data_IF_060165972420
#
_entry.id   IF_060165972420
#
_cell.length_a   1.000
_cell.length_b   1.000
_cell.length_c   1.000
_cell.angle_alpha   90.00
_cell.angle_beta   90.00
_cell.angle_gamma   90.00
#
_symmetry.space_group_name_H-M   'P 1'
#
loop_
_entity.id
_entity.type
_entity.pdbx_description
1 polymer ?
#
# COMPACT_ATOMS: atom_id res chain seq x y z
N UNK A 1 -9.09 18.33 -12.20
CA UNK A 1 -8.73 16.82 -12.70
C UNK A 1 -7.49 17.09 -13.34
N UNK A 2 -6.59 15.86 -13.96
CA UNK A 2 -5.53 16.33 -14.61
C UNK A 2 -5.87 14.70 -15.41
N UNK A 3 -6.12 15.70 -16.91
CA UNK A 3 -6.28 14.38 -17.64
C UNK A 3 -5.27 14.63 -19.11
N UNK A 4 -4.18 15.24 -19.22
CA UNK A 4 -3.01 15.02 -19.68
C UNK A 4 -1.62 15.91 -18.49
N UNK A 5 -0.60 16.16 -19.49
CA UNK A 5 0.44 16.72 -18.60
C UNK A 5 0.35 18.44 -18.82
N UNK A 6 -0.54 18.72 -19.62
CA UNK A 6 -0.73 20.13 -20.03
C UNK A 6 -1.48 20.72 -19.20
N UNK A 7 -3.07 20.15 -18.40
CA UNK A 7 -3.69 20.55 -17.18
C UNK A 7 -2.66 20.52 -15.83
N UNK A 8 -1.79 19.21 -15.55
CA UNK A 8 -0.80 19.68 -14.65
C UNK A 8 0.05 20.55 -14.69
N UNK A 9 0.75 20.96 -16.03
CA UNK A 9 1.85 22.08 -15.97
C UNK A 9 0.65 23.79 -15.67
N UNK A 10 -0.51 24.01 -15.97
CA UNK A 10 -1.07 24.77 -16.15
C UNK A 10 -1.58 25.15 -14.93
N UNK A 11 -1.49 23.54 -13.76
CA UNK A 11 -2.01 23.70 -12.07
C UNK A 11 -0.59 24.81 -11.56
N UNK A 12 0.86 24.53 -11.63
CA UNK A 12 1.71 24.61 -11.47
C UNK A 12 2.05 26.62 -11.87
N UNK A 13 1.74 26.30 -13.15
CA UNK A 13 2.22 28.01 -13.89
C UNK A 13 1.22 29.15 -13.56
N UNK A 14 -0.30 28.73 -13.78
CA UNK A 14 -1.25 29.50 -14.46
C UNK A 14 -2.59 29.48 -13.42
N UNK A 15 -2.32 28.88 -12.46
CA UNK A 15 -3.98 28.72 -11.49
C UNK A 15 -3.68 30.04 -9.99
N UNK A 16 -5.09 30.30 -10.35
CA UNK A 16 -4.74 31.26 -9.50
C UNK A 16 -5.82 31.54 -8.42
N UNK A 17 -6.46 30.63 -7.70
CA UNK A 17 -7.24 30.10 -6.62
C UNK A 17 -6.47 29.25 -5.52
N UNK A 18 -5.08 28.56 -5.52
CA UNK A 18 -4.45 27.93 -4.77
C UNK A 18 -4.76 27.90 -3.11
N UNK A 19 -4.12 26.73 -2.47
CA UNK A 19 -3.55 25.61 -3.35
C UNK A 19 -4.64 24.40 -3.56
N UNK A 20 -3.72 23.69 -4.27
CA UNK A 20 -5.13 23.01 -5.42
C UNK A 20 -4.60 20.95 -5.16
N UNK A 21 -5.78 20.75 -5.32
CA UNK A 21 -5.52 18.83 -5.03
C UNK A 21 -5.60 18.68 -6.61
N UNK A 22 -4.74 17.59 -6.80
CA UNK A 22 -4.73 17.03 -8.11
C UNK A 22 -5.02 15.94 -7.90
N UNK A 23 -6.32 15.69 -9.16
CA UNK A 23 -7.15 14.07 -9.14
C UNK A 23 -6.21 13.52 -10.53
N UNK A 24 -5.52 12.44 -10.25
CA UNK A 24 -4.67 11.73 -11.14
C UNK A 24 -4.63 10.84 -11.38
N UNK A 25 -4.71 9.59 -13.10
CA UNK A 25 -4.89 8.92 -13.62
C UNK A 25 -3.37 7.91 -13.07
N UNK A 26 -3.35 6.98 -12.67
CA UNK A 26 -1.84 5.98 -12.49
C UNK A 26 -1.16 5.93 -13.65
N UNK A 27 -2.22 6.21 -14.91
CA UNK A 27 -1.05 6.04 -15.78
C UNK A 27 -0.47 7.54 -16.32
N UNK A 28 -0.67 8.24 -15.63
CA UNK A 28 0.07 9.99 -16.25
C UNK A 28 1.32 10.19 -14.39
N UNK A 29 0.20 9.47 -13.79
CA UNK A 29 0.78 10.03 -12.32
C UNK A 29 2.84 9.96 -12.23
N UNK A 30 3.81 9.40 -12.66
CA UNK A 30 4.95 9.30 -12.88
C UNK A 30 5.56 10.63 -13.57
N UNK A 31 4.56 11.36 -14.87
CA UNK A 31 5.10 12.16 -15.27
C UNK A 31 4.68 13.65 -14.58
N UNK A 32 2.91 13.21 -13.87
CA UNK A 32 2.83 14.81 -13.01
C UNK A 32 3.48 14.79 -11.59
N UNK A 33 3.87 13.56 -11.30
CA UNK A 33 4.33 14.01 -9.92
C UNK A 33 5.70 14.44 -9.64
N UNK A 34 6.52 13.90 -10.94
CA UNK A 34 8.07 14.29 -11.17
C UNK A 34 7.89 16.06 -11.13
N UNK A 35 6.88 16.55 -12.44
CA UNK A 35 6.58 17.95 -12.42
C UNK A 35 5.89 18.83 -11.31
N UNK A 36 5.05 18.44 -10.21
CA UNK A 36 4.59 18.66 -8.72
C UNK A 36 5.65 19.04 -7.91
N UNK A 37 6.61 17.89 -7.62
CA UNK A 37 8.15 17.72 -7.05
C UNK A 37 9.04 18.53 -7.28
N UNK A 38 8.88 19.60 -8.52
CA UNK A 38 9.83 20.85 -8.79
C UNK A 38 8.68 21.97 -8.65
N UNK A 39 7.67 22.07 -9.09
CA UNK A 39 7.10 23.14 -8.52
C UNK A 39 6.26 23.25 -7.43
N UNK A 40 6.25 22.64 -5.91
CA UNK A 40 5.18 22.24 -5.10
C UNK A 40 4.76 23.44 -4.14
N UNK A 41 5.23 24.39 -4.37
CA UNK A 41 3.93 25.40 -3.27
C UNK A 41 2.37 26.15 -4.07
N UNK A 42 1.93 25.24 -5.05
CA UNK A 42 0.28 25.45 -5.74
C UNK A 42 -0.05 24.20 -5.17
N UNK A 43 0.92 23.30 -4.96
CA UNK A 43 -0.25 21.78 -4.85
C UNK A 43 0.05 21.28 -3.22
N UNK A 44 -1.35 21.59 -2.49
CA UNK A 44 -1.81 20.88 -1.63
C UNK A 44 -1.90 19.21 -1.21
N UNK A 45 -1.92 18.59 -2.33
CA UNK A 45 -2.08 16.86 -2.87
C UNK A 45 -2.45 16.21 -3.63
N UNK A 46 -2.02 15.16 -4.19
CA UNK A 46 -2.52 14.46 -4.84
C UNK A 46 -3.18 13.35 -4.43
N UNK A 47 -4.51 13.12 -5.43
CA UNK A 47 -5.65 12.03 -5.06
C UNK A 47 -4.90 10.86 -6.80
N UNK A 48 -4.28 9.76 -6.73
CA UNK A 48 -4.35 8.98 -7.72
C UNK A 48 -5.31 7.76 -7.91
N UNK A 49 -5.63 7.73 -8.72
CA UNK A 49 -6.82 6.60 -9.15
C UNK A 49 -6.51 5.78 -10.25
N UNK A 50 -6.73 4.45 -10.16
CA UNK A 50 -6.79 3.37 -11.13
C UNK A 50 -7.89 2.76 -11.57
N UNK A 51 -8.30 3.04 -13.31
CA UNK A 51 -9.30 2.95 -13.92
C UNK A 51 -9.58 1.51 -14.34
N UNK A 52 -9.75 0.18 -14.03
CA UNK A 52 -9.92 -0.98 -14.62
C UNK A 52 -9.92 -1.13 -16.18
N UNK A 53 -9.71 -0.29 -16.97
CA UNK A 53 -9.66 -0.18 -18.55
C UNK A 53 -8.59 0.23 -18.48
N UNK A 54 -7.59 0.68 -17.77
CA UNK A 54 -5.68 0.72 -18.11
C UNK A 54 -4.95 -0.15 -18.48
N UNK A 55 -4.88 -0.74 -19.28
CA UNK A 55 -4.06 -1.89 -19.42
C UNK A 55 -2.34 -1.34 -19.82
N UNK A 56 -2.32 0.08 -19.42
CA UNK A 56 -1.00 0.70 -19.99
C UNK A 56 -0.21 1.03 -18.97
N UNK A 57 0.95 0.37 -19.11
CA UNK A 57 2.19 0.35 -18.54
C UNK A 57 2.46 1.32 -17.77
N UNK A 58 2.15 2.01 -16.29
CA UNK A 58 2.45 2.69 -15.58
C UNK A 58 3.88 2.70 -14.79
N UNK A 59 5.10 3.17 -14.60
CA UNK A 59 6.21 3.21 -14.43
C UNK A 59 5.80 2.96 -12.52
N UNK A 60 7.09 1.85 -11.83
CA UNK A 60 7.29 1.97 -10.65
C UNK A 60 6.95 2.75 -9.40
N UNK A 61 6.43 3.10 -8.31
CA UNK A 61 7.10 4.06 -6.97
C UNK A 61 8.35 3.58 -6.57
N UNK A 62 8.77 2.40 -6.64
CA UNK A 62 10.04 1.54 -5.86
C UNK A 62 11.15 1.92 -6.49
N UNK A 63 12.21 2.11 -6.21
CA UNK A 63 14.13 2.58 -5.84
C UNK A 63 14.14 1.42 -6.83
N UNK A 64 14.93 1.95 -7.76
CA UNK A 64 16.02 1.45 -9.00
C UNK A 64 17.14 0.18 -7.71
N UNK A 65 17.14 -0.71 -7.38
CA UNK A 65 17.85 -1.75 -7.02
C UNK A 65 18.58 -1.66 -7.49
N UNK A 66 20.19 -1.00 -7.02
CA UNK A 66 21.50 -1.37 -8.29
C UNK A 66 22.11 -2.59 -7.07
N UNK A 67 22.54 -3.28 -7.25
CA UNK A 67 24.01 -4.06 -6.96
C UNK A 67 24.86 -3.44 -6.09
N UNK A 68 25.69 -3.68 -5.67
CA UNK A 68 26.56 -2.75 -4.71
C UNK A 68 27.91 -2.38 -5.85
N UNK A 69 27.91 -3.04 -6.76
CA UNK A 69 28.62 -2.46 -8.38
C UNK A 69 27.81 -1.27 -9.20
N UNK A 70 27.55 -0.38 -9.40
CA UNK A 70 26.55 0.29 -10.02
C UNK A 70 26.57 -0.02 -11.60
N UNK A 71 27.65 -0.20 -11.94
CA UNK A 71 28.10 -0.59 -13.34
C UNK A 71 27.70 -2.28 -13.83
N UNK A 72 27.24 -3.07 -13.21
CA UNK A 72 26.92 -4.41 -13.29
C UNK A 72 25.29 -5.12 -13.70
N UNK A 73 24.71 -4.48 -12.86
CA UNK A 73 22.94 -4.69 -13.35
C UNK A 73 22.14 -3.59 -12.31
N UNK A 74 20.73 -3.25 -12.70
CA UNK A 74 19.90 -2.74 -11.92
C UNK A 74 18.71 -3.35 -12.50
N UNK A 75 18.25 -4.09 -11.18
CA UNK A 75 17.57 -5.64 -11.42
C UNK A 75 15.79 -4.82 -10.82
N UNK A 76 15.49 -3.51 -10.59
CA UNK A 76 14.35 -3.20 -10.96
C UNK A 76 14.91 -1.71 -12.02
N UNK A 77 14.96 -1.63 -13.00
CA UNK A 77 15.34 -0.46 -13.96
C UNK A 77 13.64 0.41 -14.26
N UNK A 78 12.59 -0.22 -13.92
CA UNK A 78 11.39 0.08 -14.18
C UNK A 78 11.10 0.77 -12.75
N UNK A 79 11.63 1.22 -11.69
CA UNK A 79 11.25 1.89 -10.41
C UNK A 79 11.68 3.44 -10.72
N UNK A 80 11.00 4.01 -10.10
CA UNK A 80 11.22 5.73 -9.70
C UNK A 80 11.79 6.34 -8.66
N UNK A 81 11.85 5.63 -7.71
CA UNK A 81 12.41 6.12 -6.84
C UNK A 81 11.54 6.86 -5.30
N UNK A 82 10.68 6.89 -6.27
CA UNK A 82 8.96 7.78 -5.24
C UNK A 82 9.02 7.59 -3.73
N UNK A 83 8.97 5.89 -3.24
CA UNK A 83 8.50 5.99 -2.11
C UNK A 83 10.12 6.25 -0.96
N UNK A 84 11.23 6.36 -1.37
CA UNK A 84 12.23 6.86 -0.82
C UNK A 84 12.67 8.01 -0.72
N UNK A 85 11.78 8.67 -1.86
CA UNK A 85 11.77 10.55 -1.50
C UNK A 85 10.61 11.29 -0.76
N UNK A 86 11.34 12.29 -0.06
CA UNK A 86 10.42 13.16 0.67
C UNK A 86 9.25 14.15 -0.23
N UNK A 87 8.06 14.01 0.08
CA UNK A 87 6.90 14.22 -1.20
C UNK A 87 6.60 15.30 0.10
N UNK A 88 6.39 16.99 -0.62
CA UNK A 88 6.06 17.90 0.26
C UNK A 88 4.63 18.28 0.54
N UNK A 89 3.45 17.31 -0.08
CA UNK A 89 2.40 17.42 -0.55
C UNK A 89 1.97 16.04 -0.43
N UNK A 90 0.15 15.79 0.25
CA UNK A 90 -0.21 14.49 0.14
C UNK A 90 -0.37 13.94 -0.67
N UNK A 91 -0.51 12.42 -0.74
CA UNK A 91 -0.41 11.75 -1.27
C UNK A 91 -1.35 10.36 -0.94
N UNK A 92 -3.14 10.46 -2.38
CA UNK A 92 -3.63 9.19 -1.40
C UNK A 92 -4.01 8.55 -2.94
N UNK A 93 -4.08 7.28 -2.49
CA UNK A 93 -4.22 6.06 -3.74
C UNK A 93 -5.87 5.26 -3.06
N UNK A 94 -6.29 5.87 -4.67
CA UNK A 94 -8.21 5.13 -4.69
C UNK A 94 -7.72 4.18 -5.80
N UNK A 95 -8.21 2.53 -5.12
CA UNK A 95 -8.55 1.62 -5.77
C UNK A 95 -9.18 1.36 -6.69
N UNK A 96 -9.18 0.83 -7.57
CA UNK A 96 -10.09 0.50 -8.47
C UNK A 96 -11.57 -0.18 -7.97
N UNK A 97 -11.77 -0.77 -6.94
CA UNK A 97 -12.72 -0.95 -6.53
C UNK A 97 -13.67 -0.03 -6.04
N UNK A 98 -13.47 1.45 -6.46
CA UNK A 98 -13.81 2.84 -5.70
C UNK A 98 -13.78 3.62 -6.72
N UNK A 99 -14.22 3.41 -8.14
CA UNK A 99 -14.17 3.52 -9.54
C UNK A 99 -15.67 5.03 -9.49
N UNK A 100 -16.58 4.56 -8.66
CA UNK A 100 -17.33 5.54 -8.59
C UNK A 100 -17.23 6.97 -7.98
N UNK A 101 -16.29 6.59 -6.79
CA UNK A 101 -16.66 8.10 -5.66
C UNK A 101 -15.11 8.77 -7.01
N UNK A 102 -14.88 8.68 -7.87
CA UNK A 102 -13.87 9.05 -8.68
C UNK A 102 -14.89 10.01 -9.88
N UNK A 103 -15.82 9.19 -10.30
CA UNK A 103 -16.91 9.49 -11.47
C UNK A 103 -17.98 10.76 -10.64
N UNK A 104 -18.05 11.08 -9.38
CA UNK A 104 -18.55 11.58 -8.60
C UNK A 104 -17.65 13.18 -8.27
N UNK A 105 -16.19 12.98 -8.05
CA UNK A 105 -15.32 13.98 -8.06
C UNK A 105 -15.22 14.68 -9.66
N UNK A 106 -15.24 13.65 -10.48
CA UNK A 106 -15.13 14.29 -12.07
C UNK A 106 -16.21 15.00 -12.47
N UNK A 107 -17.65 14.52 -12.17
CA UNK A 107 -19.21 15.83 -12.03
C UNK A 107 -18.96 16.56 -11.60
N UNK A 108 -18.24 16.79 -10.09
CA UNK A 108 -18.12 17.92 -9.35
C UNK A 108 -17.15 18.91 -9.78
N UNK A 109 -15.84 18.57 -9.96
CA UNK A 109 -15.06 18.96 -10.88
C UNK A 109 -15.76 19.78 -12.66
N UNK A 110 -16.78 19.43 -13.40
CA UNK A 110 -16.77 19.52 -14.81
C UNK A 110 -17.90 20.53 -14.27
N UNK A 111 -19.11 20.29 -13.34
CA UNK A 111 -19.91 21.49 -12.45
C UNK A 111 -19.64 23.16 -12.20
N UNK A 112 -18.10 22.80 -11.74
CA UNK A 112 -17.75 24.01 -11.11
C UNK A 112 -16.40 24.72 -11.05
N UNK A 113 -15.58 23.38 -11.82
CA UNK A 113 -13.86 23.99 -11.96
C UNK A 113 -13.46 23.70 -13.30
N UNK A 114 -14.42 23.58 -14.32
CA UNK A 114 -14.11 24.26 -15.79
C UNK A 114 -13.59 25.14 -16.01
N UNK A 115 -14.40 26.16 -15.68
CA UNK A 115 -13.92 27.49 -15.93
C UNK A 115 -12.59 28.11 -15.30
N UNK A 116 -11.85 27.75 -16.18
CA UNK A 116 -10.46 27.91 -15.61
C UNK A 116 -10.11 29.76 -15.26
N UNK A 117 -11.13 30.40 -15.74
CA UNK A 117 -10.60 31.99 -15.55
C UNK A 117 -11.18 32.55 -14.81
N UNK A 118 -12.32 31.62 -13.90
CA UNK A 118 -13.07 32.37 -12.86
C UNK A 118 -13.05 32.01 -11.75
N UNK A 119 -12.00 31.01 -11.35
CA UNK A 119 -11.68 30.66 -9.96
C UNK A 119 -12.21 31.23 -8.96
N UNK A 120 -11.99 33.41 -8.69
CA UNK A 120 -12.12 33.78 -7.70
C UNK A 120 -13.88 34.24 -7.65
N UNK A 121 -14.33 34.31 -8.61
CA UNK A 121 -16.01 34.93 -9.01
C UNK A 121 -16.87 33.45 -8.49
N UNK A 122 -16.68 32.51 -8.99
CA UNK A 122 -17.61 31.37 -8.28
C UNK A 122 -16.96 30.26 -7.39
N UNK A 123 -18.26 29.62 -7.01
CA UNK A 123 -17.86 28.52 -6.49
C UNK A 123 -17.04 27.30 -6.77
N UNK A 124 -16.17 26.77 -6.24
CA UNK A 124 -15.39 25.70 -6.78
C UNK A 124 -15.51 24.38 -5.85
N UNK A 125 -14.79 23.27 -6.47
CA UNK A 125 -15.15 21.73 -6.20
C UNK A 125 -13.53 21.80 -5.57
N UNK A 126 -13.98 21.46 -4.02
CA UNK A 126 -12.64 21.01 -3.10
C UNK A 126 -12.58 19.92 -2.96
N UNK A 127 -11.18 19.41 -2.80
CA UNK A 127 -10.88 18.29 -1.83
C UNK A 127 -10.61 18.37 -0.64
N UNK A 128 -10.51 18.36 0.60
CA UNK A 128 -9.65 18.40 1.64
C UNK A 128 -8.93 16.90 2.40
N UNK A 129 -7.73 16.78 2.29
CA UNK A 129 -7.14 15.66 2.40
C UNK A 129 -6.70 15.45 4.35
N UNK A 130 -6.73 14.79 5.10
CA UNK A 130 -6.40 14.86 6.02
C UNK A 130 -5.48 13.59 6.83
N UNK A 131 -4.11 14.20 6.32
CA UNK A 131 -2.82 13.03 6.96
C UNK A 131 -2.04 13.78 7.64
N UNK A 132 -2.26 14.25 8.91
CA UNK A 132 -1.65 14.52 9.86
C UNK A 132 -0.38 13.34 10.11
N UNK A 133 0.99 13.55 10.04
CA UNK A 133 2.17 12.76 10.59
C UNK A 133 2.50 13.26 11.44
N UNK A 134 2.19 12.74 13.22
CA UNK A 134 3.41 13.41 13.80
C UNK A 134 4.36 13.42 14.19
N UNK A 135 5.75 13.29 13.02
CA UNK A 135 6.94 12.77 13.39
C UNK A 135 7.10 13.63 12.12
N UNK A 136 8.16 15.11 12.55
CA UNK A 136 8.62 15.81 12.19
C UNK A 136 9.93 15.92 12.58
N UNK A 137 11.20 15.45 11.71
CA UNK A 137 12.65 15.34 12.45
C UNK A 137 13.58 14.08 12.68
N UNK A 138 14.57 13.92 11.34
CA UNK A 138 14.80 12.53 11.36
C UNK A 138 15.28 11.60 12.34
N UNK A 139 15.41 10.53 12.15
CA UNK A 139 15.99 9.41 13.09
C UNK A 139 16.93 9.89 14.92
N UNK A 140 16.30 9.74 15.54
CA UNK A 140 17.01 9.07 16.94
C UNK A 140 15.74 9.36 17.99
N UNK A 141 14.58 8.50 17.89
CA UNK A 141 14.28 7.82 19.56
C UNK A 141 13.00 7.75 19.35
N UNK A 142 12.48 6.29 20.11
CA UNK A 142 11.35 5.35 19.34
C UNK A 142 10.18 4.81 20.74
N UNK A 143 9.67 4.07 20.32
CA UNK A 143 8.51 3.27 21.14
C UNK A 143 7.00 4.45 20.63
N UNK A 144 5.92 3.81 20.27
CA UNK A 144 5.15 3.08 20.32
C UNK A 144 3.65 3.37 19.56
N UNK A 145 3.25 2.15 18.85
CA UNK A 145 2.21 1.83 18.36
C UNK A 145 1.84 2.44 16.84
N UNK A 146 1.98 1.97 15.70
CA UNK A 146 1.45 2.76 14.76
C UNK A 146 0.70 1.57 13.84
N UNK A 147 -0.76 2.35 13.55
CA UNK A 147 -1.91 1.78 12.70
C UNK A 147 -1.54 1.54 10.81
N UNK A 148 -1.58 1.02 10.22
CA UNK A 148 -1.58 0.37 8.73
C UNK A 148 -2.37 1.44 7.79
N UNK A 149 -1.96 2.15 6.78
CA UNK A 149 -2.77 1.92 5.46
C UNK A 149 -2.25 1.28 4.65
N UNK A 150 -2.86 -0.17 4.04
CA UNK A 150 -2.66 -1.23 4.23
C UNK A 150 -3.39 -1.41 2.25
N UNK A 151 -1.80 -0.80 1.40
CA UNK A 151 -1.94 -1.50 -0.29
C UNK A 151 -0.95 -1.64 -0.99
N UNK A 152 -0.09 -2.97 0.15
CA UNK A 152 0.70 -3.64 -0.47
C UNK A 152 0.47 -4.88 -0.84
N UNK A 153 -0.25 -5.26 -2.31
CA UNK A 153 -0.61 -6.50 -2.41
C UNK A 153 0.19 -7.39 -2.49
N UNK A 154 1.13 -6.75 -3.35
CA UNK A 154 2.60 -7.75 -3.25
C UNK A 154 2.43 -9.19 -4.43
N UNK A 155 1.22 -10.04 -5.22
CA UNK A 155 1.13 -10.79 -5.86
C UNK A 155 2.70 -11.55 -6.20
N UNK A 156 3.08 -10.78 -7.08
CA UNK A 156 4.09 -11.41 -7.88
C UNK A 156 5.58 -11.56 -6.88
N UNK A 157 5.97 -10.30 -5.65
CA UNK A 157 6.47 -10.09 -5.39
C UNK A 157 6.61 -10.64 -3.87
N UNK A 158 5.59 -11.33 -3.47
CA UNK A 158 5.79 -12.00 -1.97
C UNK A 158 4.96 -13.11 -1.44
N UNK A 159 3.55 -12.95 -2.55
CA UNK A 159 2.87 -13.84 -2.59
C UNK A 159 2.99 -15.43 -3.09
N UNK A 160 3.56 -15.24 -4.48
CA UNK A 160 3.67 -16.05 -5.21
C UNK A 160 4.98 -17.08 -4.65
N UNK A 161 5.55 -16.41 -4.47
CA UNK A 161 6.36 -16.79 -3.58
C UNK A 161 6.14 -17.76 -2.12
N UNK A 162 5.81 -17.29 -1.53
CA UNK A 162 5.27 -17.89 -0.09
C UNK A 162 4.57 -19.27 -0.24
N UNK A 163 3.70 -18.96 -1.11
CA UNK A 163 2.45 -20.08 -1.30
C UNK A 163 3.45 -21.12 -1.68
N UNK A 164 4.11 -20.90 -2.50
CA UNK A 164 5.35 -22.03 -3.70
C UNK A 164 6.05 -22.63 -2.26
N UNK A 165 6.43 -22.08 -0.89
CA UNK A 165 7.13 -22.31 -0.02
C UNK A 165 6.48 -22.87 1.13
N UNK A 166 4.71 -22.74 1.15
CA UNK A 166 4.14 -23.38 2.00
C UNK A 166 3.63 -24.59 1.43
N UNK A 167 3.27 -24.66 0.20
CA UNK A 167 2.83 -25.84 -0.53
C UNK A 167 4.14 -26.97 -0.76
N UNK A 168 5.40 -26.46 -0.80
CA UNK A 168 6.49 -26.95 -0.77
C UNK A 168 6.29 -27.62 0.50
N UNK A 169 6.40 -27.36 1.79
CA UNK A 169 6.33 -27.54 2.82
C UNK A 169 5.54 -28.58 3.01
N UNK A 170 4.26 -28.28 2.60
CA UNK A 170 2.93 -29.44 2.85
C UNK A 170 3.14 -30.75 2.10
N UNK A 171 3.94 -30.45 1.28
CA UNK A 171 4.33 -31.97 0.08
C UNK A 171 5.30 -32.53 1.11
N UNK A 172 6.27 -31.88 1.75
CA UNK A 172 7.29 -32.59 2.58
C UNK A 172 6.76 -33.34 3.79
N UNK A 173 6.14 -32.46 4.39
CA UNK A 173 5.41 -32.98 5.62
C UNK A 173 4.42 -34.71 5.06
N UNK A 174 4.02 -34.75 3.93
CA UNK A 174 3.62 -35.85 3.41
C UNK A 174 4.63 -37.25 2.73
N UNK A 175 5.66 -36.39 2.39
CA UNK A 175 6.50 -37.33 2.09
C UNK A 175 7.50 -38.17 3.30
N UNK A 176 7.83 -37.75 4.31
CA UNK A 176 8.34 -37.85 5.66
C UNK A 176 7.87 -38.18 6.83
N UNK A 177 7.37 -39.26 7.13
CA UNK A 177 6.53 -39.93 8.28
C UNK A 177 6.95 -39.29 9.38
N UNK A 178 6.47 -38.64 10.44
CA UNK A 178 6.27 -38.24 11.92
C UNK A 178 7.70 -38.97 11.99
N UNK A 179 7.41 -40.34 12.35
CA UNK A 179 8.27 -41.47 12.78
C UNK A 179 9.56 -41.20 12.34
N UNK A 180 9.77 -40.55 11.40
CA UNK A 180 11.35 -40.92 10.76
C UNK A 180 11.86 -38.81 10.92
N UNK A 181 11.13 -38.32 11.17
CA UNK A 181 11.41 -37.10 11.14
C UNK A 181 12.68 -36.52 11.80
N UNK A 182 12.40 -37.57 13.26
CA UNK A 182 13.67 -37.04 14.31
C UNK A 182 15.17 -37.57 12.98
N UNK A 183 14.95 -38.73 12.60
CA UNK A 183 16.34 -39.11 11.90
C UNK A 183 16.58 -38.28 10.90
N UNK A 184 16.07 -37.14 10.00
CA UNK A 184 16.00 -36.39 9.17
C UNK A 184 16.41 -35.21 9.39
N UNK A 185 16.57 -34.57 10.90
CA UNK A 185 16.90 -33.28 11.01
C UNK A 185 15.53 -32.38 11.70
N UNK A 186 14.33 -33.07 10.98
CA UNK A 186 13.48 -31.79 11.69
C UNK A 186 13.72 -31.87 13.18
N UNK A 187 13.88 -30.50 13.41
CA UNK A 187 14.08 -29.50 14.20
C UNK A 187 13.18 -29.44 15.40
N UNK A 188 13.24 -29.75 16.54
CA UNK A 188 12.21 -29.87 17.64
C UNK A 188 11.85 -28.44 17.70
N UNK A 189 10.31 -27.90 18.18
CA UNK A 189 10.45 -26.50 17.89
C UNK A 189 10.89 -25.64 19.43
N UNK A 190 11.31 -26.55 19.94
CA UNK A 190 12.41 -25.82 21.23
C UNK A 190 13.62 -25.82 21.07
N UNK A 191 14.37 -26.56 20.63
CA UNK A 191 15.84 -26.33 20.30
C UNK A 191 16.47 -24.95 19.52
N UNK A 192 17.38 -24.05 20.10
CA UNK A 192 17.85 -22.93 18.79
C UNK A 192 18.75 -24.01 18.04
N UNK A 193 18.47 -23.40 16.42
CA UNK A 193 19.17 -23.63 15.54
C UNK A 193 20.87 -22.70 15.59
N UNK A 194 21.72 -23.77 15.58
CA UNK A 194 23.06 -22.83 15.10
C UNK A 194 23.42 -22.84 13.73
N UNK A 195 23.95 -21.59 13.37
CA UNK A 195 24.29 -21.51 12.02
C UNK A 195 25.65 -22.58 11.44
N UNK A 196 26.15 -23.46 12.22
CA UNK A 196 26.64 -24.57 11.88
C UNK A 196 25.71 -25.75 11.55
N UNK A 197 24.53 -25.87 11.71
CA UNK A 197 23.41 -26.36 11.66
C UNK A 197 23.15 -26.33 10.15
N UNK A 198 22.79 -25.01 9.86
CA UNK A 198 22.45 -24.95 8.02
C UNK A 198 23.58 -25.58 7.14
N UNK A 199 23.35 -26.39 6.41
CA UNK A 199 24.19 -27.19 5.49
C UNK A 199 23.32 -26.87 4.17
N UNK A 200 22.14 -26.16 4.12
CA UNK A 200 21.73 -25.50 2.67
C UNK A 200 20.74 -24.68 2.83
N UNK A 201 21.15 -23.25 1.93
CA UNK A 201 20.27 -22.18 1.74
C UNK A 201 19.35 -22.07 0.67
N UNK A 202 18.03 -22.18 0.57
CA UNK A 202 17.02 -22.19 -0.38
C UNK A 202 16.26 -20.73 -0.32
N UNK A 203 16.20 -20.23 -1.26
CA UNK A 203 15.01 -18.59 -1.57
C UNK A 203 14.46 -18.61 -2.39
N UNK A 204 13.38 -18.65 -2.19
CA UNK A 204 12.15 -18.36 -3.57
C UNK A 204 11.86 -16.91 -3.69
N UNK A 205 11.80 -16.41 -4.86
CA UNK A 205 11.46 -14.66 -4.83
C UNK A 205 11.52 -14.75 -6.06
N UNK A 206 10.27 -13.63 -6.26
CA UNK A 206 10.12 -12.93 -7.87
C UNK A 206 9.49 -14.04 -8.29
N UNK A 207 8.87 -15.00 -9.00
CA UNK A 207 8.45 -15.94 -9.56
C UNK A 207 6.86 -15.63 -10.43
N UNK A 208 6.15 -14.45 -9.65
CA UNK A 208 4.96 -14.59 -10.33
C UNK A 208 5.31 -13.75 -11.77
N UNK A 209 5.94 -12.82 -12.57
CA UNK A 209 5.90 -12.26 -13.22
C UNK A 209 5.97 -12.77 -14.60
N UNK A 210 6.83 -13.97 -14.75
CA UNK A 210 6.47 -15.08 -15.62
C UNK A 210 5.41 -15.59 -16.00
N UNK A 211 4.26 -15.72 -14.92
CA UNK A 211 3.17 -16.51 -14.98
C UNK A 211 1.98 -15.90 -16.27
N UNK A 212 1.77 -14.51 -16.40
CA UNK A 212 0.99 -14.09 -17.43
C UNK A 212 1.74 -13.89 -18.95
N UNK A 213 3.15 -14.69 -19.17
CA UNK A 213 3.86 -13.84 -20.32
C UNK A 213 3.49 -15.14 -21.18
N UNK A 214 2.70 -15.92 -21.33
CA UNK A 214 2.21 -17.05 -22.74
C UNK A 214 1.07 -17.29 -23.04
N UNK A 215 0.50 -16.11 -23.84
CA UNK A 215 -0.27 -16.32 -24.64
C UNK A 215 0.37 -16.09 -25.76
N UNK A 216 1.70 -15.48 -26.10
CA UNK A 216 2.67 -15.62 -27.40
C UNK A 216 3.01 -16.54 -27.72
N UNK A 217 2.40 -17.54 -28.91
CA UNK A 217 3.56 -18.10 -29.79
C UNK A 217 4.04 -19.23 -30.03
N UNK A 218 3.98 -20.06 -28.40
CA UNK A 218 4.78 -21.25 -28.91
C UNK A 218 4.01 -22.40 -27.95
N UNK A 219 3.97 -23.78 -28.64
CA UNK A 219 3.06 -24.86 -28.31
C UNK A 219 3.64 -25.41 -26.59
N UNK A 220 4.88 -25.32 -26.49
CA UNK A 220 5.24 -25.44 -24.88
C UNK A 220 6.02 -24.48 -24.56
N UNK A 221 5.80 -22.75 -24.16
CA UNK A 221 6.81 -22.16 -23.13
C UNK A 221 7.21 -22.83 -22.46
N UNK A 222 8.51 -22.91 -22.06
CA UNK A 222 9.41 -23.20 -20.84
C UNK A 222 9.39 -22.06 -20.13
N UNK A 223 8.98 -22.09 -19.19
CA UNK A 223 8.93 -20.86 -17.57
C UNK A 223 10.27 -21.04 -17.57
N UNK A 224 10.78 -19.63 -17.41
CA UNK A 224 12.60 -19.43 -17.34
C UNK A 224 12.88 -19.46 -15.84
N UNK A 225 13.51 -20.30 -15.29
CA UNK A 225 13.54 -19.89 -13.53
C UNK A 225 15.37 -20.07 -13.71
N UNK A 226 15.86 -18.92 -13.37
CA UNK A 226 17.23 -19.05 -12.72
C UNK A 226 17.46 -19.41 -11.92
N UNK A 227 18.18 -19.90 -11.47
CA UNK A 227 19.14 -20.69 -9.85
C UNK A 227 20.40 -19.87 -9.77
N UNK A 228 20.39 -18.54 -9.21
CA UNK A 228 21.81 -18.29 -8.92
C UNK A 228 22.19 -18.79 -7.50
N UNK A 229 23.52 -18.86 -7.83
CA UNK A 229 24.74 -19.46 -6.39
C UNK A 229 25.79 -18.95 -6.64
N UNK A 230 26.82 -18.36 -5.90
CA UNK A 230 28.17 -17.78 -5.88
C UNK A 230 28.87 -19.16 -6.93
N UNK A 231 28.53 -20.21 -6.56
CA UNK A 231 29.57 -21.28 -7.19
C UNK A 231 28.85 -22.19 -7.78
N UNK A 232 29.77 -23.53 -8.39
CA UNK A 232 29.77 -24.12 -9.36
C UNK A 232 28.92 -25.78 -8.96
N UNK A 233 29.08 -25.48 -7.65
CA UNK A 233 28.28 -26.80 -6.61
C UNK A 233 27.12 -27.27 -7.28
N UNK A 234 26.22 -26.68 -7.55
CA UNK A 234 24.57 -27.23 -8.43
C UNK A 234 24.68 -27.39 -9.83
N UNK A 235 26.04 -27.22 -10.57
CA UNK A 235 26.12 -27.50 -11.89
C UNK A 235 25.21 -28.84 -12.62
N UNK A 236 25.42 -30.13 -11.93
CA UNK A 236 24.83 -31.41 -11.78
C UNK A 236 23.60 -31.49 -11.63
N UNK A 237 23.19 -30.76 -10.69
CA UNK A 237 21.69 -30.76 -10.54
C UNK A 237 20.63 -30.36 -11.07
N UNK A 238 20.99 -29.07 -11.73
CA UNK A 238 19.91 -28.57 -12.61
C UNK A 238 19.21 -29.29 -13.95
N UNK A 239 18.38 -29.81 -14.41
CA UNK A 239 17.75 -30.44 -15.26
C UNK A 239 17.41 -28.89 -16.70
N UNK A 240 17.05 -29.21 -17.86
CA UNK A 240 17.40 -28.03 -18.76
C UNK A 240 16.00 -27.21 -18.85
N UNK A 241 15.38 -27.28 -17.72
CA UNK A 241 14.18 -26.49 -16.95
C UNK A 241 14.68 -25.02 -16.14
N UNK A 242 15.64 -25.36 -15.25
CA UNK A 242 16.12 -24.23 -14.78
C UNK A 242 17.53 -23.87 -15.26
N UNK A 243 17.74 -22.47 -15.48
CA UNK A 243 18.77 -22.29 -15.90
C UNK A 243 19.77 -21.67 -14.61
N UNK A 244 21.13 -22.53 -14.38
CA UNK A 244 21.86 -21.96 -13.51
C UNK A 244 22.42 -20.64 -14.10
N UNK A 245 23.09 -19.89 -12.71
CA UNK A 245 23.31 -18.59 -12.82
C UNK A 245 24.69 -18.27 -11.74
N UNK A 246 26.48 -18.65 -12.25
CA UNK A 246 26.86 -18.58 -11.35
C UNK A 246 27.85 -17.24 -11.66
N UNK A 247 27.11 -16.10 -10.00
CA UNK A 247 27.62 -14.94 -10.34
C UNK A 247 27.91 -14.88 -8.97
N UNK A 248 28.21 -14.00 -8.68
CA UNK A 248 28.29 -13.01 -7.02
C UNK A 248 27.60 -11.85 -6.83
N UNK A 249 26.68 -11.78 -8.13
CA UNK A 249 26.01 -10.59 -8.32
C UNK A 249 24.59 -11.42 -8.11
N UNK A 250 23.93 -11.55 -7.14
CA UNK A 250 22.63 -12.15 -6.59
C UNK A 250 21.56 -10.98 -6.56
N UNK A 251 20.45 -11.53 -7.04
CA UNK A 251 19.77 -10.46 -6.87
C UNK A 251 19.06 -10.11 -5.38
N UNK A 252 18.11 -8.67 -5.14
CA UNK A 252 18.14 -8.53 -3.94
C UNK A 252 17.36 -9.65 -3.29
N UNK A 253 17.68 -10.56 -2.28
CA UNK A 253 17.10 -11.63 -1.29
C UNK A 253 18.22 -11.46 0.12
N UNK A 254 17.43 -12.12 0.79
CA UNK A 254 17.23 -12.53 2.13
C UNK A 254 18.95 -12.99 2.65
N UNK A 255 19.22 -13.89 1.43
CA UNK A 255 20.93 -14.67 1.29
C UNK A 255 21.61 -13.58 1.35
N UNK A 256 21.42 -12.17 1.14
CA UNK A 256 22.60 -11.32 1.67
C UNK A 256 22.75 -10.79 3.29
N UNK A 257 21.81 -11.09 4.07
CA UNK A 257 21.44 -10.68 5.19
C UNK A 257 22.46 -11.80 5.87
N UNK A 258 21.67 -13.33 5.47
CA UNK A 258 21.92 -14.34 5.79
C UNK A 258 23.73 -14.64 5.87
N UNK A 259 24.61 -14.29 4.61
CA UNK A 259 25.63 -14.03 4.41
C UNK A 259 26.33 -13.16 5.32
N UNK A 260 25.83 -12.29 5.69
CA UNK A 260 26.52 -11.51 6.51
C UNK A 260 26.70 -11.80 7.79
N UNK A 261 25.46 -12.58 8.09
CA UNK A 261 25.44 -13.36 9.68
C UNK A 261 26.08 -14.70 9.69
N UNK A 262 26.68 -15.42 8.84
CA UNK A 262 26.82 -16.59 8.64
C UNK A 262 28.45 -16.36 8.80
N UNK A 263 29.19 -15.33 7.95
CA UNK A 263 30.51 -15.34 7.94
C UNK A 263 31.33 -14.80 9.03
N UNK A 264 30.05 -14.12 10.10
CA UNK A 264 30.37 -13.67 11.36
C UNK A 264 30.93 -14.71 12.43
N UNK A 265 29.93 -16.46 12.44
CA UNK A 265 29.91 -16.87 13.06
C UNK A 265 30.50 -18.14 12.75
N UNK A 266 30.81 -18.82 11.08
CA UNK A 266 31.32 -20.25 10.52
C UNK A 266 32.36 -19.77 10.36
N UNK A 267 33.42 -20.95 10.60
CA UNK A 267 34.62 -20.86 10.07
C UNK A 267 34.51 -21.27 8.24
N UNK A 268 34.10 -22.08 7.92
CA UNK A 268 33.86 -22.49 6.96
C UNK A 268 33.08 -21.04 5.64
N UNK A 269 33.75 -20.59 4.80
CA UNK A 269 33.75 -19.38 4.54
C UNK A 269 32.67 -20.04 3.28
N UNK A 270 32.23 -20.98 2.61
CA UNK A 270 30.59 -20.99 1.58
C UNK A 270 29.80 -22.05 1.76
N UNK A 271 28.73 -21.26 2.85
CA UNK A 271 27.70 -21.87 2.56
C UNK A 271 26.97 -21.81 1.05
N UNK A 272 26.43 -23.45 1.15
CA UNK A 272 25.39 -23.79 -0.23
C UNK A 272 24.25 -22.48 -0.09
N UNK A 273 24.36 -21.78 -1.38
CA UNK A 273 23.03 -21.04 -1.28
C UNK A 273 22.59 -21.10 -2.76
N UNK A 274 21.12 -21.24 -2.80
CA UNK A 274 20.24 -20.83 -4.05
C UNK A 274 19.06 -20.07 -3.96
N UNK A 275 19.05 -19.05 -5.01
CA UNK A 275 18.15 -18.07 -5.15
C UNK A 275 17.78 -18.37 -6.57
N UNK A 276 16.09 -19.03 -6.20
CA UNK A 276 15.56 -19.65 -7.40
C UNK A 276 14.79 -17.97 -7.74
N UNK A 277 14.27 -17.61 -8.90
CA UNK A 277 13.74 -15.99 -9.40
C UNK A 277 13.44 -16.45 -11.19
N UNK A 278 12.31 -16.02 -11.59
CA UNK A 278 11.90 -15.71 -12.79
C UNK A 278 12.78 -14.87 -14.11
N UNK A 279 13.88 -14.44 -12.98
CA UNK A 279 14.74 -13.18 -14.29
C UNK A 279 15.91 -13.30 -14.44
N UNK A 280 16.48 -13.45 -15.26
CA UNK A 280 18.19 -13.06 -15.06
C UNK A 280 18.85 -12.05 -14.96
N UNK A 281 18.07 -11.03 -15.53
CA UNK A 281 18.92 -9.58 -14.86
C UNK A 281 18.09 -8.13 -14.39
N UNK A 282 16.64 -8.44 -15.21
CA UNK A 282 15.46 -7.44 -14.64
C UNK A 282 14.41 -7.97 -14.02
N UNK A 283 13.91 -7.60 -13.05
CA UNK A 283 12.77 -8.27 -12.51
C UNK A 283 11.65 -8.37 -14.40
N UNK A 284 11.04 -9.55 -13.96
CA UNK A 284 9.85 -9.85 -15.49
C UNK A 284 8.63 -9.20 -14.38
N UNK A 285 8.41 -8.65 -13.45
CA UNK A 285 7.60 -8.31 -12.44
C UNK A 285 7.58 -6.47 -12.50
N UNK A 286 6.61 -5.92 -13.49
CA UNK A 286 6.34 -4.42 -13.71
C UNK A 286 5.78 -3.59 -12.82
N UNK A 287 5.45 -4.36 -11.63
CA UNK A 287 4.85 -3.57 -10.80
C UNK A 287 5.57 -4.14 -9.07
N UNK A 288 6.86 -4.29 -9.05
CA UNK A 288 7.26 -4.65 -7.80
C UNK A 288 7.28 -4.05 -6.64
N UNK A 289 6.86 -4.13 -5.79
CA UNK A 289 6.09 -3.98 -4.46
C UNK A 289 5.16 -2.09 -4.51
N UNK A 290 4.50 -2.34 -5.87
CA UNK A 290 3.62 -1.34 -6.19
C UNK A 290 2.28 -1.69 -5.78
N UNK A 291 1.84 -0.82 -5.25
CA UNK A 291 -0.28 -0.75 -5.33
C UNK A 291 -0.43 -1.68 -6.50
N UNK A 292 -0.25 -1.73 -7.64
CA UNK A 292 -0.26 -2.44 -8.70
C UNK A 292 -0.19 -3.86 -8.82
N UNK A 293 0.74 -3.96 -7.93
CA UNK A 293 1.25 -5.77 -8.03
C UNK A 293 -0.16 -6.44 -7.29
N UNK A 294 -1.13 -6.39 -8.60
CA UNK A 294 -2.45 -7.02 -7.84
C UNK A 294 -2.19 -8.44 -8.39
N UNK A 295 -3.39 -9.59 -8.23
CA UNK A 295 -3.60 -10.46 -8.48
C UNK A 295 -3.94 -10.90 -10.36
N UNK A 296 -4.46 -9.83 -10.63
CA UNK A 296 -4.56 -9.76 -12.23
C UNK A 296 -3.49 -9.73 -13.02
N UNK A 297 -2.35 -9.69 -12.43
CA UNK A 297 -0.99 -9.44 -13.14
C UNK A 297 -0.49 -10.96 -13.06
N UNK A 298 -1.01 -11.58 -11.95
CA UNK A 298 -0.74 -13.38 -12.04
C UNK A 298 -1.27 -14.14 -13.39
N UNK A 299 -2.33 -13.17 -13.89
CA UNK A 299 -3.80 -14.20 -14.84
C UNK A 299 -4.58 -14.71 -13.97
N UNK A 300 -4.60 -14.42 -12.56
CA UNK A 300 -5.63 -15.09 -11.72
C UNK A 300 -6.82 -14.41 -11.81
N UNK A 301 -8.31 -14.76 -11.48
CA UNK A 301 -9.18 -14.34 -11.45
C UNK A 301 -9.77 -14.59 -10.44
N UNK A 302 -9.92 -13.59 -8.99
CA UNK A 302 -10.46 -13.64 -7.38
C UNK A 302 -12.21 -14.51 -7.42
N UNK A 303 -12.62 -13.88 -8.86
CA UNK A 303 -14.02 -14.92 -7.86
C UNK A 303 -14.79 -15.46 -8.85
N UNK A 304 -13.90 -16.10 -9.64
CA UNK A 304 -13.56 -17.37 -10.65
C UNK A 304 -12.91 -18.52 -10.08
N UNK A 305 -13.40 -18.93 -8.80
CA UNK A 305 -12.88 -20.47 -8.56
C UNK A 305 -12.39 -21.38 -10.18
N UNK A 306 -12.84 -21.06 -11.50
CA UNK A 306 -12.39 -21.86 -11.98
C UNK A 306 -10.97 -21.13 -12.39
N UNK A 307 -9.74 -21.30 -12.06
CA UNK A 307 -8.72 -21.39 -12.06
C UNK A 307 -8.41 -21.28 -13.59
N UNK A 308 -7.84 -20.37 -13.94
CA UNK A 308 -7.26 -20.27 -15.59
C UNK A 308 -6.12 -21.37 -16.07
N UNK A 309 -5.97 -22.36 -16.17
CA UNK A 309 -5.81 -23.59 -16.02
C UNK A 309 -4.08 -23.77 -16.20
N UNK A 310 -3.47 -22.84 -16.04
CA UNK A 310 -2.00 -22.46 -16.40
C UNK A 310 -1.11 -22.03 -15.44
N UNK A 311 -1.58 -21.02 -14.93
CA UNK A 311 -0.73 -20.33 -13.80
C UNK A 311 -0.88 -21.37 -12.10
N UNK A 312 -1.80 -21.58 -11.71
CA UNK A 312 -1.72 -22.37 -10.57
C UNK A 312 -1.11 -23.75 -10.80
N UNK A 313 -0.65 -24.48 -11.93
CA UNK A 313 -0.29 -25.55 -12.27
C UNK A 313 1.15 -25.57 -12.26
N UNK A 314 1.80 -24.20 -13.02
CA UNK A 314 3.07 -24.03 -12.90
C UNK A 314 3.56 -24.20 -11.45
N UNK A 315 3.22 -23.17 -10.61
CA UNK A 315 3.38 -22.88 -9.02
C UNK A 315 3.18 -24.16 -7.95
N UNK A 316 2.24 -25.11 -8.79
CA UNK A 316 2.00 -26.10 -8.12
C UNK A 316 3.19 -27.13 -8.18
N UNK A 317 4.03 -27.18 -9.69
CA UNK A 317 4.45 -27.85 -10.49
C UNK A 317 6.47 -27.78 -9.84
N UNK A 318 6.38 -26.34 -9.81
CA UNK A 318 7.53 -26.07 -8.93
C UNK A 318 7.58 -26.25 -7.57
N UNK A 319 6.91 -25.74 -6.82
CA UNK A 319 6.33 -26.37 -5.11
C UNK A 319 7.08 -28.01 -5.24
N UNK A 320 6.36 -29.08 -6.08
CA UNK A 320 6.44 -30.20 -6.17
C UNK A 320 7.72 -30.52 -6.47
N UNK A 321 8.33 -29.85 -7.68
CA UNK A 321 10.07 -29.85 -8.11
C UNK A 321 11.09 -29.74 -6.92
N UNK A 322 10.33 -28.28 -6.06
CA UNK A 322 11.33 -28.16 -5.13
C UNK A 322 11.25 -29.46 -4.00
N UNK A 323 10.32 -29.75 -3.18
CA UNK A 323 9.78 -30.48 -2.27
C UNK A 323 10.70 -32.32 -2.80
N UNK A 324 10.43 -32.27 -3.90
CA UNK A 324 10.70 -33.74 -4.59
C UNK A 324 12.60 -33.47 -4.66
N UNK A 325 13.69 -32.49 -4.18
CA UNK A 325 14.49 -32.24 -4.91
C UNK A 325 15.00 -31.92 -3.27
N UNK A 326 14.31 -31.82 -2.34
CA UNK A 326 14.67 -31.34 -1.01
C UNK A 326 14.45 -32.45 -0.53
N UNK A 327 13.62 -33.42 -0.41
CA UNK A 327 13.39 -34.69 0.51
C UNK A 327 14.75 -35.87 0.01
N UNK A 328 15.25 -36.04 -1.77
CA UNK A 328 16.32 -36.81 -2.36
C UNK A 328 17.31 -35.79 -1.58
N UNK A 329 17.52 -35.05 -1.35
CA UNK A 329 18.84 -34.56 -0.47
C UNK A 329 18.64 -34.65 0.94
N UNK A 330 17.49 -35.07 1.58
CA UNK A 330 17.78 -35.36 3.29
C UNK A 330 17.92 -36.90 3.45
N UNK A 331 16.70 -37.77 2.63
CA UNK A 331 16.77 -38.72 2.60
C UNK A 331 17.68 -39.87 2.06
N UNK A 332 17.77 -39.30 0.83
CA UNK A 332 19.20 -39.94 -0.09
C UNK A 332 18.59 -40.72 -1.19
N UNK A 333 16.95 -41.55 -1.14
CA UNK A 333 16.71 -42.33 -1.68
C UNK A 333 15.21 -41.90 -2.81
N UNK A 334 15.40 -42.10 -3.87
CA UNK A 334 14.61 -42.13 -5.45
C UNK A 334 13.40 -42.66 -5.06
N UNK A 335 12.34 -42.27 -4.45
CA UNK A 335 11.18 -43.16 -4.03
C UNK A 335 10.16 -41.95 -5.41
N UNK A 336 9.93 -42.22 -6.29
CA UNK A 336 8.70 -41.99 -6.90
C UNK A 336 7.26 -42.14 -6.23
N UNK A 337 6.55 -40.90 -5.26
CA UNK A 337 5.34 -41.06 -4.87
C UNK A 337 4.40 -40.60 -5.95
N UNK A 338 3.13 -40.90 -6.14
CA UNK A 338 1.97 -40.29 -6.37
C UNK A 338 1.99 -39.04 -6.83
N UNK A 339 2.22 -38.02 -7.44
CA UNK A 339 1.55 -37.03 -7.31
C UNK A 339 0.36 -36.53 -6.39
N UNK A 340 0.33 -36.09 -5.43
CA UNK A 340 -0.51 -35.22 -4.59
C UNK A 340 -0.66 -34.06 -4.99
N UNK A 341 -1.71 -33.27 -5.39
CA UNK A 341 -2.08 -32.08 -5.75
C UNK A 341 -1.80 -31.09 -4.17
N UNK A 342 -0.94 -30.05 -4.27
CA UNK A 342 -1.31 -29.44 -3.23
C UNK A 342 -1.87 -28.08 -3.39
N UNK A 343 -3.38 -28.68 -3.74
CA UNK A 343 -4.29 -27.11 -4.14
C UNK A 343 -5.16 -27.11 -3.14
N UNK A 344 -5.12 -27.64 -1.92
CA UNK A 344 -6.38 -27.64 -1.25
C UNK A 344 -6.03 -26.69 0.13
N UNK A 345 -5.12 -26.05 0.70
CA UNK A 345 -4.57 -25.11 1.39
C UNK A 345 -5.61 -24.05 1.80
N UNK A 346 -6.94 -23.98 1.44
CA UNK A 346 -7.79 -23.10 0.92
C UNK A 346 -9.46 -23.35 2.29
N UNK A 347 -9.36 -24.84 2.86
CA UNK A 347 -10.08 -25.16 3.43
C UNK A 347 -10.12 -25.58 4.70
N UNK A 348 -8.80 -25.33 5.39
CA UNK A 348 -8.66 -25.54 7.04
C UNK A 348 -9.40 -23.75 7.75
N UNK A 349 -10.49 -23.65 8.88
CA UNK A 349 -10.82 -23.17 9.55
C UNK A 349 -12.18 -22.35 8.52
N UNK A 350 -13.55 -22.60 9.11
CA UNK A 350 -14.60 -22.06 8.51
C UNK A 350 -14.20 -20.27 9.71
N UNK A 351 -13.35 -19.27 9.27
CA UNK A 351 -13.35 -18.40 9.48
C UNK A 351 -13.77 -17.09 8.82
N UNK A 352 -14.37 -15.86 9.04
CA UNK A 352 -14.89 -14.75 8.36
C UNK A 352 -13.93 -14.24 6.89
N UNK A 353 -14.06 -15.43 5.78
CA UNK A 353 -13.30 -14.71 5.00
C UNK A 353 -13.61 -12.91 4.24
N UNK A 354 -13.13 -12.67 4.38
CA UNK A 354 -12.88 -10.96 3.98
C UNK A 354 -13.04 -11.15 2.48
N UNK A 355 -14.05 -10.14 1.71
CA UNK A 355 -14.40 -10.08 0.44
C UNK A 355 -13.34 -9.37 -0.38
N UNK A 356 -12.58 -8.84 0.27
CA UNK A 356 -11.18 -8.05 -0.44
C UNK A 356 -9.73 -9.08 -0.23
N UNK A 357 -8.84 -9.07 -1.49
CA UNK A 357 -7.43 -9.90 -1.24
C UNK A 357 -6.62 -9.22 0.20
N UNK A 358 -6.01 -10.37 0.23
CA UNK A 358 -4.87 -10.09 1.88
C UNK A 358 -4.19 -9.12 1.02
N UNK A 359 -3.66 -7.92 1.77
CA UNK A 359 -2.56 -6.78 1.93
C UNK A 359 -0.99 -7.91 2.20
N UNK A 360 0.02 -7.95 1.96
CA UNK A 360 1.27 -8.26 2.38
C UNK A 360 2.02 -6.83 2.84
N UNK A 361 2.02 -6.60 4.08
CA UNK A 361 2.37 -5.18 4.74
C UNK A 361 2.64 -5.56 5.94
N UNK A 362 4.57 -5.44 6.19
CA UNK A 362 5.14 -5.88 7.86
C UNK A 362 4.29 -4.50 8.84
N UNK A 363 3.01 -4.35 9.43
CA UNK A 363 2.56 -3.55 9.94
C UNK A 363 3.27 -3.61 11.51
N UNK A 364 3.11 -1.97 12.22
CA UNK A 364 3.49 -1.90 13.58
C UNK A 364 3.28 -2.20 14.53
N UNK A 365 1.84 -2.88 14.04
CA UNK A 365 0.66 -3.73 15.38
C UNK A 365 1.45 -4.96 15.83
N UNK A 366 0.90 -4.55 17.32
CA UNK A 366 1.35 -5.80 18.28
C UNK A 366 0.56 -7.68 17.98
N UNK A 367 -0.66 -6.95 16.88
CA UNK A 367 -0.98 -8.50 16.41
C UNK A 367 -0.72 -8.64 14.82
N UNK A 368 -0.74 -10.27 14.89
CA UNK A 368 -0.26 -10.49 13.73
C UNK A 368 -1.36 -9.97 12.36
N UNK A 369 -0.24 -9.23 11.50
CA UNK A 369 -1.43 -9.03 10.06
C UNK A 369 -1.60 -10.31 9.61
N UNK A 370 -2.69 -10.31 9.07
CA UNK A 370 -3.06 -11.97 8.13
C UNK A 370 -2.07 -12.64 7.72
N UNK A 371 -1.12 -11.86 6.90
CA UNK A 371 0.33 -12.49 6.53
C UNK A 371 0.79 -13.17 7.66
N UNK A 372 1.22 -12.27 8.75
CA UNK A 372 1.59 -12.90 9.97
C UNK A 372 1.54 -14.46 10.81
N UNK A 373 -0.03 -13.85 10.41
CA UNK A 373 -1.08 -15.52 11.28
C UNK A 373 -1.05 -16.14 10.47
N UNK A 374 -0.87 -15.98 8.85
CA UNK A 374 -1.16 -17.42 8.04
C UNK A 374 0.50 -17.67 8.06
N UNK A 375 2.06 -17.53 8.54
CA UNK A 375 3.30 -17.60 8.04
C UNK A 375 3.74 -17.96 9.44
N UNK A 376 3.33 -17.91 10.74
CA UNK A 376 3.64 -17.94 11.63
C UNK A 376 4.47 -17.02 11.99
N UNK A 377 4.61 -16.65 13.79
CA UNK A 377 5.39 -15.19 14.02
C UNK A 377 6.79 -15.64 13.76
N UNK A 378 7.46 -14.87 12.36
CA UNK A 378 8.99 -13.95 12.67
C UNK A 378 8.94 -13.16 11.27
N UNK A 379 8.65 -12.03 11.26
CA UNK A 379 9.16 -10.97 10.30
C UNK A 379 9.28 -9.60 11.19
N UNK A 380 9.95 -9.20 12.28
CA UNK A 380 10.35 -7.62 12.06
C UNK A 380 11.58 -7.23 12.98
N UNK A 381 13.02 -7.13 12.16
CA UNK A 381 14.02 -6.60 12.58
C UNK A 381 14.73 -6.22 12.06
N UNK A 382 14.19 -5.53 10.81
CA UNK A 382 14.88 -4.13 9.86
C UNK A 382 14.15 -2.95 10.52
N UNK A 383 14.87 -1.96 10.70
CA UNK A 383 14.82 -1.00 11.56
C UNK A 383 13.69 0.30 10.57
N UNK A 384 12.38 -0.13 10.31
CA UNK A 384 11.79 0.60 9.45
C UNK A 384 11.08 1.62 10.71
N UNK A 385 10.98 2.84 11.43
CA UNK A 385 10.29 3.04 11.79
C UNK A 385 8.85 3.96 11.38
N UNK A 386 7.10 3.65 11.25
CA UNK A 386 6.41 4.07 11.05
C UNK A 386 6.01 4.71 11.77
N UNK A 387 4.98 6.30 10.98
CA UNK A 387 4.78 7.17 12.01
C UNK A 387 2.86 7.34 12.08
N UNK A 388 2.47 8.15 13.44
CA UNK A 388 1.88 7.64 14.10
C UNK A 388 0.31 8.85 13.38
N UNK A 389 -0.53 8.28 12.90
CA UNK A 389 -1.66 9.08 11.71
C UNK A 389 -2.62 9.93 13.13
N UNK A 390 -3.63 10.95 12.86
CA UNK A 390 -4.56 10.69 13.60
C UNK A 390 -5.83 10.97 12.92
N UNK A 391 -6.08 9.92 11.97
CA UNK A 391 -6.98 9.01 11.47
C UNK A 391 -6.77 10.06 9.74
N UNK A 392 -6.99 9.25 8.61
CA UNK A 392 -6.70 9.47 7.39
C UNK A 392 -8.08 9.39 7.30
N UNK A 393 -8.44 10.70 6.57
CA UNK A 393 -9.55 11.03 5.54
C UNK A 393 -9.59 12.17 4.16
N UNK A 394 -10.48 11.64 3.46
CA UNK A 394 -10.48 12.66 2.01
C UNK A 394 -12.10 12.98 2.24
N UNK A 395 -12.46 14.23 1.71
CA UNK A 395 -14.02 15.25 1.72
C UNK A 395 -13.59 15.55 0.63
N UNK A 396 -14.76 15.44 -0.45
CA UNK A 396 -15.00 16.42 -1.22
C UNK A 396 -16.08 17.79 -0.98
N UNK A 397 -16.12 18.87 -1.07
CA UNK A 397 -17.35 19.88 -0.69
C UNK A 397 -17.08 20.79 -2.18
N UNK A 398 -18.10 22.32 -1.69
CA UNK A 398 -17.95 23.23 -2.71
C UNK A 398 -17.50 24.32 -1.50
N UNK A 399 -16.33 24.72 -1.69
CA UNK A 399 -15.90 26.31 -1.27
C UNK A 399 -16.52 27.13 -1.96
N UNK A 400 -16.81 28.45 -1.18
CA UNK A 400 -17.36 29.97 -1.54
C UNK A 400 -16.36 30.31 -2.40
N UNK A 401 -16.39 30.85 -3.50
CA UNK A 401 -15.96 32.40 -3.82
C UNK A 401 -15.07 32.93 -2.78
N UNK A 402 -13.65 33.60 -2.70
CA UNK A 402 -13.15 34.25 -1.38
C UNK A 402 -14.10 35.95 -1.71
N UNK A 403 -14.70 36.61 -2.84
CA UNK A 403 -15.52 37.84 -2.67
C UNK A 403 -16.93 37.62 -1.43
N UNK A 404 -17.14 36.18 -1.94
CA UNK A 404 -18.87 35.73 -0.97
C UNK A 404 -18.26 35.97 0.58
N UNK A 405 -17.20 34.99 0.52
CA UNK A 405 -16.96 35.07 1.91
C UNK A 405 -16.60 35.95 2.40
N UNK A 406 -15.64 37.09 2.20
CA UNK A 406 -15.11 38.44 3.04
C UNK A 406 -16.64 39.27 2.96
N UNK A 407 -17.53 39.51 2.05
CA UNK A 407 -18.97 39.88 1.77
C UNK A 407 -19.67 39.76 3.22
N UNK A 408 -19.64 38.62 3.33
CA UNK A 408 -20.61 37.99 4.74
C UNK A 408 -19.89 38.36 5.62
N UNK A 409 -18.65 38.21 6.37
CA UNK A 409 -17.75 38.89 7.20
C UNK A 409 -18.15 40.31 7.37
N UNK A 410 -17.64 41.07 6.52
CA UNK A 410 -17.92 42.69 6.60
C UNK A 410 -19.71 42.55 6.93
N UNK A 411 -20.40 42.15 6.27
CA UNK A 411 -21.60 42.22 6.34
C UNK A 411 -21.94 42.35 8.08
N UNK A 412 -21.57 40.71 8.41
CA UNK A 412 -21.39 40.47 9.90
C UNK A 412 -21.37 41.34 11.10
N UNK A 413 -19.90 42.44 10.92
CA UNK A 413 -19.22 42.86 11.83
C UNK A 413 -19.81 44.05 11.71
N UNK A 414 -20.68 44.73 10.29
CA UNK A 414 -21.48 45.57 10.03
C UNK A 414 -23.21 45.40 11.45
N UNK A 415 -23.01 44.16 10.89
CA UNK A 415 -24.57 44.35 11.44
C UNK A 415 -23.71 44.02 13.29
N UNK A 416 -23.08 43.71 13.65
CA UNK A 416 -22.54 43.31 15.01
C UNK A 416 -22.17 44.90 15.61
N UNK A 417 -21.58 45.70 15.02
CA UNK A 417 -21.39 46.92 15.39
C UNK A 417 -22.73 47.92 15.68
N UNK A 418 -23.90 47.36 14.44
CA UNK A 418 -24.91 48.32 14.59
C UNK A 418 -26.19 48.35 15.96
N UNK A 419 -25.83 46.75 15.86
CA UNK A 419 -26.63 46.09 16.86
C UNK A 419 -25.87 47.19 18.14
N UNK A 420 -24.49 46.53 18.57
CA UNK A 420 -23.73 47.05 19.85
C UNK A 420 -24.30 48.39 19.76
N UNK A 421 -24.53 49.23 18.87
CA UNK A 421 -24.21 50.96 18.77
C UNK A 421 -26.03 51.17 19.36
N UNK A 422 -27.05 50.42 19.00
CA UNK A 422 -28.70 50.47 18.88
C UNK A 422 -28.95 50.14 20.44
N UNK A 423 -28.45 48.79 20.96
CA UNK A 423 -28.64 48.26 22.45
C UNK A 423 -27.83 49.68 23.40
N UNK A 424 -26.45 49.97 22.95
CA UNK A 424 -25.83 51.54 23.31
C UNK A 424 -26.98 52.55 23.77
N UNK A 425 -27.42 52.86 22.68
CA UNK A 425 -28.89 54.42 22.19
C UNK A 425 -29.46 54.07 23.41
N UNK A 426 -30.22 52.28 22.99
CA UNK A 426 -31.56 52.62 23.82
C UNK A 426 -31.01 52.34 25.25
N UNK A 427 -30.47 52.03 25.75
CA UNK A 427 -29.61 52.05 27.50
C UNK A 427 -29.13 53.40 27.95
N UNK A 428 -28.75 54.15 26.86
CA UNK A 428 -28.68 55.55 27.32
C UNK A 428 -29.86 56.21 27.07
N UNK A 429 -30.85 55.95 26.57
CA UNK A 429 -32.08 56.84 26.44
C UNK A 429 -33.06 55.99 26.85
N UNK A 430 -33.17 55.16 27.87
CA UNK A 430 -34.15 54.18 28.70
C UNK A 430 -35.43 54.66 29.07
N UNK A 431 -35.10 56.24 29.73
CA UNK A 431 -35.85 57.16 30.42
C UNK A 431 -37.03 57.48 29.94
N UNK A 432 -36.60 57.56 28.45
CA UNK A 432 -37.32 58.28 27.29
C UNK A 432 -38.11 57.45 26.57
N UNK A 433 -37.43 56.79 25.99
CA UNK A 433 -37.89 55.48 25.04
C UNK A 433 -38.74 54.43 26.06
N UNK A 434 -38.70 54.18 27.11
CA UNK A 434 -39.62 53.61 28.13
C UNK A 434 -40.15 54.33 29.36
N UNK A 435 -41.42 54.73 28.78
CA UNK A 435 -42.05 55.91 30.05
C UNK A 435 -42.31 54.86 30.91
N UNK A 436 -42.08 55.38 32.35
CA UNK A 436 -42.16 54.40 33.60
C UNK A 436 -43.92 54.38 33.41
N UNK A 437 -44.83 53.08 33.32
CA UNK A 437 -45.97 52.68 33.69
C UNK A 437 -46.09 53.46 35.24
N UNK A 438 -47.16 54.10 35.17
CA UNK A 438 -47.62 55.01 36.53
C UNK A 438 -48.03 54.14 36.98
N UNK A 439 -47.13 53.46 38.24
CA UNK A 439 -47.13 52.81 39.22
C UNK A 439 -48.31 53.15 40.07
N UNK A 440 -49.05 53.99 40.44
CA UNK A 440 -50.42 54.46 40.89
C UNK A 440 -51.33 53.78 40.33
N UNK A 441 -51.15 53.44 38.98
CA UNK A 441 -52.79 52.74 38.79
C UNK A 441 -52.61 51.42 38.93
N UNK A 442 -51.38 50.50 39.15
CA UNK A 442 -51.73 49.38 39.65
C UNK A 442 -52.10 49.38 41.08
N UNK A 443 -51.79 50.13 42.24
CA UNK A 443 -52.01 50.53 43.81
C UNK A 443 -53.57 50.78 43.48
N UNK A 444 -54.12 51.45 43.04
CA UNK A 444 -55.43 51.49 42.78
C UNK A 444 -56.73 50.24 42.56
N UNK A 445 -55.90 49.69 41.32
CA UNK A 445 -56.84 48.33 41.22
C UNK A 445 -56.71 47.44 42.42
N UNK A 446 -55.97 47.22 42.82
CA UNK A 446 -56.13 46.55 44.25
C UNK A 446 -56.40 47.37 45.56
N UNK A 447 -56.59 48.18 45.70
CA UNK A 447 -57.72 48.70 46.68
C UNK A 447 -59.37 48.47 46.24
N UNK A 448 -59.51 48.32 45.17
CA UNK A 448 -60.86 48.64 44.66
C UNK A 448 -61.12 47.09 44.84
N UNK A 449 -60.51 45.91 44.56
CA UNK A 449 -60.78 44.41 44.69
C UNK A 449 -61.13 43.99 46.44
N UNK A 450 -60.13 44.50 47.13
CA UNK A 450 -60.45 44.27 48.44
C UNK A 450 -61.68 44.84 49.36
N UNK A 451 -62.56 46.04 48.80
CA UNK A 451 -63.22 46.61 48.91
C UNK A 451 -64.80 45.76 48.86
N UNK A 452 -64.90 44.96 47.52
CA UNK A 452 -66.29 43.88 46.86
C UNK A 452 -65.75 42.72 47.46
N UNK A 453 -65.19 41.89 48.73
CA UNK A 453 -65.25 40.97 49.32
C UNK A 453 -65.56 41.15 50.32
N UNK A 454 -65.77 41.86 51.21
CA UNK A 454 -66.28 42.21 52.64
C UNK A 454 -67.67 42.49 53.09
N UNK A 455 -68.40 41.49 52.66
CA UNK A 455 -69.57 41.40 53.13
C UNK A 455 -70.69 40.26 52.90
#
# INVERSE_FOLDING_TARGET
MIRDIDDAKWLVTDAAAGPYMAVVNTSLFNNVIELFMENPDNIAGVLVYNRKDNTNNSAEPESQCSSTNPSTSVWNAKGSGLLRRDVPFTILFSSAEHYEDIDKIEECYERYNKDKDNQRGSPLCSIEMNSFMSLGSSLLTPTKMCDPIDVSPGASSSVVGMVTLVSTATLLSKMIPDTEAGKYGVWPAHAPLSPDDIQLHVEVGQIGGSLQNQQTETPNPKWPMYAFTPNDQFNKEFNESVVPQFTPNIPPSSVHSFRRILTKYTHNDTLPELVLVDHADQFTNMYYNSALDEYYQLGYDYRNISIGANGTLKISRLATALAYTLYNRVVGAIQACPLMQAADYGSSEPGHLSPAPPYMYASVAHYASNPAAFTGHLLVLLAGTQSVWRGMSARVFVSAGGAGATSAVAGGVCTTLLAAFLTFWMKKHKDVVFYPEDSELLSERSRTIDEQTGQ
#
